data_IF_475354887742
#
_entry.id   IF_475354887742
#
_cell.length_a   1.000
_cell.length_b   1.000
_cell.length_c   1.000
_cell.angle_alpha   90.00
_cell.angle_beta   90.00
_cell.angle_gamma   90.00
#
_symmetry.space_group_name_H-M   'P 1'
#
loop_
_entity.id
_entity.type
_entity.pdbx_description
1 polymer ?
#
# COMPACT_ATOMS: atom_id res chain seq x y z
N UNK A 1 -39.55 6.77 16.92
CA UNK A 1 -38.62 5.77 16.64
C UNK A 1 -37.57 6.51 15.88
N UNK A 2 -36.50 6.59 16.71
CA UNK A 2 -35.35 7.03 16.20
C UNK A 2 -34.36 5.74 15.44
N UNK A 3 -33.70 6.38 14.40
CA UNK A 3 -33.18 5.10 13.64
C UNK A 3 -32.05 5.27 14.35
N UNK A 4 -31.28 4.02 15.26
CA UNK A 4 -30.24 3.92 15.51
C UNK A 4 -29.44 4.09 14.15
N UNK A 5 -28.45 4.66 13.99
CA UNK A 5 -27.44 4.73 13.24
C UNK A 5 -26.76 3.67 13.15
N UNK A 6 -26.48 2.46 12.30
CA UNK A 6 -25.84 1.32 12.67
C UNK A 6 -24.07 2.14 12.56
N UNK A 7 -23.45 2.12 13.77
CA UNK A 7 -22.07 2.05 13.25
C UNK A 7 -21.10 0.92 12.75
N UNK A 8 -20.94 1.32 11.75
CA UNK A 8 -20.36 0.53 11.04
C UNK A 8 -19.30 0.39 11.62
N UNK A 9 -18.91 -0.58 11.94
CA UNK A 9 -17.59 -1.34 12.31
C UNK A 9 -16.20 -1.28 11.91
N UNK A 10 -15.83 -0.30 11.98
CA UNK A 10 -14.24 0.48 11.68
C UNK A 10 -13.73 -1.49 11.29
N UNK A 11 -13.48 -1.24 9.78
CA UNK A 11 -12.92 -2.27 9.06
C UNK A 11 -11.36 -2.47 9.47
N UNK A 12 -10.85 -3.56 10.32
CA UNK A 12 -9.22 -3.41 10.26
C UNK A 12 -8.75 -3.54 9.49
N UNK A 13 -7.84 -2.28 9.10
CA UNK A 13 -7.11 -2.61 7.83
C UNK A 13 -6.07 -3.48 8.12
N UNK A 14 -5.87 -4.46 6.98
CA UNK A 14 -5.11 -5.71 7.54
C UNK A 14 -4.50 -5.94 6.05
N UNK A 15 -3.62 -6.25 5.61
CA UNK A 15 -2.43 -6.73 4.63
C UNK A 15 -3.18 -7.81 4.35
N UNK A 16 -3.31 -7.89 3.02
CA UNK A 16 -3.88 -9.78 2.69
C UNK A 16 -2.85 -10.75 3.05
N UNK A 17 -2.65 -11.99 3.34
CA UNK A 17 -2.18 -12.61 3.89
C UNK A 17 -1.12 -13.08 2.65
N UNK A 18 -1.55 -13.72 1.15
CA UNK A 18 -1.04 -13.65 0.26
C UNK A 18 -0.43 -12.72 -0.66
N UNK A 19 0.23 -12.48 -1.49
CA UNK A 19 0.16 -11.25 -2.89
C UNK A 19 -0.97 -11.48 -3.50
N UNK A 20 0.02 -11.40 -4.88
CA UNK A 20 -0.91 -11.07 -5.83
C UNK A 20 -1.61 -10.02 -5.75
N UNK A 21 -3.24 -9.28 -6.87
CA UNK A 21 -3.58 -8.45 -6.88
C UNK A 21 -4.04 -7.69 -5.60
N UNK A 22 -4.95 -8.70 -4.66
CA UNK A 22 -5.47 -8.18 -3.28
C UNK A 22 -4.18 -7.14 -2.79
N UNK A 23 -2.95 -7.72 -2.56
CA UNK A 23 -2.14 -6.98 -1.40
C UNK A 23 -1.44 -6.31 -2.27
N UNK A 24 -1.68 -5.81 -3.90
CA UNK A 24 -1.34 -4.69 -4.30
C UNK A 24 -2.22 -3.17 -3.99
N UNK A 25 -3.57 -3.69 -4.56
CA UNK A 25 -4.85 -3.28 -4.40
C UNK A 25 -4.82 -2.67 -2.95
N UNK A 26 -4.87 -3.22 -1.98
CA UNK A 26 -4.75 -2.98 -0.53
C UNK A 26 -3.55 -1.75 -0.61
N UNK A 27 -2.17 -2.02 -0.73
CA UNK A 27 -0.78 -1.14 -0.90
C UNK A 27 -1.69 0.61 -1.54
N UNK A 28 -1.78 0.18 -2.78
CA UNK A 28 -2.03 1.45 -3.31
C UNK A 28 -3.19 2.11 -3.22
N UNK A 29 -4.39 1.49 -2.35
CA UNK A 29 -5.38 2.06 -2.07
C UNK A 29 -5.19 3.13 -0.55
N UNK A 30 -3.80 2.49 0.33
CA UNK A 30 -3.61 2.59 1.55
C UNK A 30 -2.57 4.04 1.37
N UNK A 31 -1.94 4.24 0.50
CA UNK A 31 -0.86 4.93 -0.09
C UNK A 31 -1.62 6.02 -0.82
N UNK A 32 -2.96 6.00 -1.21
CA UNK A 32 -3.73 7.21 -2.03
C UNK A 32 -2.92 7.19 -3.64
N UNK A 33 -1.89 5.82 -3.85
CA UNK A 33 -1.49 5.77 -5.14
C UNK A 33 -2.89 5.71 -6.64
N UNK A 34 -3.34 6.46 -7.25
CA UNK A 34 -4.21 6.38 -8.54
C UNK A 34 -3.71 4.66 -9.04
N UNK A 35 -4.57 3.92 -9.46
CA UNK A 35 -4.63 2.70 -10.19
C UNK A 35 -5.32 2.84 -11.44
N UNK A 36 -4.45 2.24 -12.80
CA UNK A 36 -5.21 1.96 -13.78
C UNK A 36 -5.86 0.35 -14.19
N UNK A 37 -6.44 -0.29 -14.35
CA UNK A 37 -7.42 -1.57 -14.38
C UNK A 37 -7.23 -1.61 -16.05
N UNK A 38 -6.52 -2.80 -16.95
CA UNK A 38 -6.87 -3.12 -17.68
C UNK A 38 -6.48 -2.49 -18.97
N UNK A 39 -5.32 -1.07 -19.13
CA UNK A 39 -4.88 -0.61 -19.44
C UNK A 39 -4.47 -0.79 -20.62
N UNK A 40 -4.26 -0.78 -21.67
CA UNK A 40 -3.90 -1.06 -22.81
C UNK A 40 -2.21 -0.56 -23.66
N UNK A 41 -0.91 -0.61 -23.00
CA UNK A 41 0.20 -0.30 -23.69
C UNK A 41 0.54 -0.79 -24.69
N UNK A 42 0.50 0.38 -26.10
CA UNK A 42 0.80 0.20 -26.90
C UNK A 42 2.60 0.85 -26.78
N UNK A 43 3.16 -0.45 -27.66
CA UNK A 43 4.82 -0.31 -27.44
C UNK A 43 5.62 -0.41 -29.03
N UNK A 44 5.94 0.38 -29.59
CA UNK A 44 5.95 0.56 -30.86
C UNK A 44 4.83 1.59 -31.64
N UNK A 45 5.06 2.36 -32.41
CA UNK A 45 4.62 3.12 -33.63
C UNK A 45 4.39 4.54 -33.95
N UNK A 46 4.02 4.53 -35.24
CA UNK A 46 4.50 5.77 -36.27
C UNK A 46 6.12 5.07 -36.74
N UNK A 47 6.35 4.53 -37.80
CA UNK A 47 7.62 4.32 -38.88
C UNK A 47 8.13 3.11 -38.43
N UNK A 48 7.70 2.36 -37.88
CA UNK A 48 8.40 0.77 -37.19
C UNK A 48 7.67 -0.04 -38.06
N UNK A 49 7.89 -1.22 -38.19
CA UNK A 49 7.46 -2.31 -38.73
C UNK A 49 6.47 -3.53 -37.87
N UNK A 50 6.66 -2.56 -36.50
CA UNK A 50 5.63 -3.73 -35.83
C UNK A 50 4.83 -3.22 -34.72
N UNK A 51 3.81 -3.40 -34.26
CA UNK A 51 3.17 -2.96 -32.72
C UNK A 51 2.97 -3.91 -31.49
N UNK A 52 3.05 -3.85 -30.52
CA UNK A 52 3.40 -4.63 -29.73
C UNK A 52 2.15 -4.11 -28.94
N UNK A 53 1.32 -4.83 -28.82
CA UNK A 53 -0.11 -4.45 -27.28
C UNK A 53 0.07 -4.86 -26.23
N UNK A 54 0.12 -4.70 -25.25
CA UNK A 54 0.43 -5.16 -23.44
C UNK A 54 -0.70 -4.97 -22.80
N UNK A 55 -1.27 -5.84 -21.93
CA UNK A 55 -2.51 -5.23 -21.33
C UNK A 55 -2.09 -5.43 -19.81
N UNK A 56 -1.39 -4.82 -19.09
CA UNK A 56 -0.93 -5.56 -17.47
C UNK A 56 -2.13 -5.41 -16.42
N UNK A 57 -1.79 -6.18 -15.71
CA UNK A 57 -3.52 -6.24 -14.46
C UNK A 57 -3.46 -5.07 -13.73
N UNK A 58 -2.36 -3.80 -13.99
CA UNK A 58 -2.07 -2.79 -13.12
C UNK A 58 -1.33 -2.11 -13.66
N UNK A 59 -1.70 -0.77 -13.69
CA UNK A 59 -0.74 0.09 -14.24
C UNK A 59 -0.81 1.63 -12.88
N UNK A 60 0.19 1.76 -12.44
CA UNK A 60 -0.14 2.82 -11.32
C UNK A 60 1.83 3.65 -11.79
N UNK A 61 1.66 5.24 -11.00
CA UNK A 61 2.46 5.77 -10.91
C UNK A 61 3.22 6.26 -9.42
N UNK A 62 4.10 6.31 -8.62
CA UNK A 62 4.83 6.74 -8.02
C UNK A 62 6.44 6.58 -7.58
N UNK A 63 6.83 7.72 -6.96
CA UNK A 63 8.20 8.46 -6.88
C UNK A 63 8.62 8.77 -8.39
N UNK A 64 8.01 9.10 -9.24
CA UNK A 64 8.11 9.28 -10.85
C UNK A 64 8.38 8.39 -11.65
N UNK A 65 8.08 7.08 -11.31
CA UNK A 65 8.37 6.09 -12.17
C UNK A 65 6.52 5.54 -12.87
N UNK A 66 6.66 4.84 -13.65
CA UNK A 66 5.41 4.38 -14.25
C UNK A 66 5.90 2.59 -14.29
N UNK A 67 4.72 2.21 -13.10
CA UNK A 67 4.77 0.70 -12.35
C UNK A 67 3.44 -0.15 -13.64
N UNK A 68 4.28 -1.32 -14.03
CA UNK A 68 3.35 -2.21 -14.98
C UNK A 68 3.22 -3.74 -13.47
N UNK A 69 1.86 -4.17 -13.05
CA UNK A 69 2.13 -5.31 -12.20
C UNK A 69 1.66 -6.70 -13.00
N UNK A 70 2.55 -7.71 -12.23
CA UNK A 70 2.95 -8.94 -12.86
C UNK A 70 2.61 -10.28 -11.93
N UNK A 71 1.83 -10.51 -11.56
CA UNK A 71 1.71 -12.13 -10.48
C UNK A 71 2.25 -12.57 -11.00
N UNK A 72 2.77 -12.62 -12.43
CA UNK A 72 3.82 -14.11 -12.73
C UNK A 72 3.30 -14.82 -14.39
N UNK A 73 2.20 -14.19 -14.93
CA UNK A 73 1.29 -14.19 -16.17
C UNK A 73 2.42 -13.48 -17.54
N UNK A 74 2.99 -12.54 -16.80
CA UNK A 74 4.17 -11.54 -18.09
C UNK A 74 5.12 -13.09 -18.72
N UNK A 75 5.39 -12.47 -19.74
CA UNK A 75 6.80 -13.90 -20.54
C UNK A 75 8.11 -12.36 -20.68
N UNK A 76 9.01 -12.97 -20.43
CA UNK A 76 10.25 -12.44 -19.67
C UNK A 76 11.03 -11.33 -21.18
N UNK A 77 9.91 -11.40 -22.47
CA UNK A 77 10.43 -10.79 -23.47
C UNK A 77 9.34 -10.03 -23.42
N UNK A 78 8.55 -9.51 -22.88
CA UNK A 78 7.61 -8.46 -22.66
C UNK A 78 8.07 -7.78 -21.52
N UNK A 79 8.61 -8.35 -20.26
CA UNK A 79 9.18 -7.53 -19.34
C UNK A 79 10.22 -6.76 -19.66
N UNK A 80 10.91 -7.37 -20.72
CA UNK A 80 12.20 -6.46 -21.27
C UNK A 80 12.26 -5.35 -21.78
N UNK A 81 10.89 -5.84 -22.96
CA UNK A 81 10.19 -4.19 -23.52
C UNK A 81 9.43 -3.31 -22.88
N UNK A 82 8.80 -3.40 -21.96
CA UNK A 82 8.34 -2.87 -20.90
C UNK A 82 9.41 -2.06 -20.46
N UNK A 83 10.47 -2.50 -19.85
CA UNK A 83 11.58 -1.99 -19.38
C UNK A 83 12.21 -0.68 -20.35
N UNK A 84 12.61 -1.46 -21.45
CA UNK A 84 13.15 -0.54 -22.50
C UNK A 84 12.26 0.37 -22.77
N UNK A 85 10.66 0.83 -22.91
CA UNK A 85 9.94 1.10 -23.09
C UNK A 85 9.60 2.38 -22.18
N UNK A 86 10.16 2.35 -20.76
CA UNK A 86 10.46 3.26 -19.88
C UNK A 86 9.30 3.09 -18.69
N UNK A 87 8.77 1.47 -18.22
CA UNK A 87 7.68 0.48 -17.18
C UNK A 87 9.33 0.16 -16.66
N UNK A 88 8.62 0.39 -15.05
CA UNK A 88 9.42 -0.67 -14.38
C UNK A 88 8.06 -2.08 -13.53
N UNK A 89 8.44 -3.03 -13.89
CA UNK A 89 7.67 -4.19 -13.94
C UNK A 89 8.00 -4.01 -12.57
N UNK A 90 6.79 -4.40 -11.82
CA UNK A 90 6.11 -4.60 -10.11
C UNK A 90 6.25 -5.98 -10.01
N UNK A 91 7.16 -6.43 -9.76
CA UNK A 91 6.47 -8.36 -9.34
C UNK A 91 5.22 -8.10 -8.25
N UNK A 92 4.22 -8.97 -8.31
CA UNK A 92 3.48 -9.35 -7.05
C UNK A 92 2.74 -10.95 -6.76
N UNK A 93 4.00 -11.59 -7.27
CA UNK A 93 3.37 -12.98 -7.32
C UNK A 93 2.22 -13.35 -6.58
N UNK A 94 1.72 -14.25 -6.29
CA UNK A 94 0.80 -15.45 -5.74
C UNK A 94 1.22 -15.87 -4.38
N UNK A 95 2.49 -16.79 -4.47
CA UNK A 95 3.13 -16.97 -3.96
C UNK A 95 3.60 -16.76 -2.56
N UNK A 96 4.01 -15.01 -2.92
CA UNK A 96 4.71 -14.30 -2.15
C UNK A 96 3.64 -13.94 -0.63
N UNK A 97 4.40 -13.66 0.39
CA UNK A 97 3.58 -13.09 1.29
C UNK A 97 3.28 -11.28 1.34
N UNK A 98 2.35 -11.05 0.96
CA UNK A 98 1.37 -10.12 0.84
C UNK A 98 2.31 -8.77 1.66
N UNK A 99 2.64 -9.11 2.67
CA UNK A 99 3.56 -8.17 3.32
C UNK A 99 4.89 -8.14 2.84
N UNK A 100 5.54 -8.95 2.06
CA UNK A 100 6.90 -8.65 0.96
C UNK A 100 6.24 -7.75 -0.36
N UNK A 101 4.59 -7.67 -0.68
CA UNK A 101 4.37 -6.75 -1.80
C UNK A 101 4.02 -5.54 -0.58
N UNK A 102 3.60 -5.62 -0.23
CA UNK A 102 3.47 -4.19 0.59
C UNK A 102 4.89 -3.70 0.81
N UNK A 103 5.66 -4.15 1.45
CA UNK A 103 7.13 -3.46 1.42
C UNK A 103 7.68 -2.91 0.61
N UNK A 104 7.49 -3.79 -0.92
CA UNK A 104 8.24 -3.57 -1.86
C UNK A 104 7.28 -2.22 -2.64
N UNK A 105 5.94 -2.02 -2.12
CA UNK A 105 4.84 -0.35 -2.69
C UNK A 105 5.78 0.38 -1.82
N UNK A 106 5.82 0.39 -0.26
CA UNK A 106 6.30 1.40 0.21
C UNK A 106 7.96 1.75 -0.06
N UNK A 107 8.62 1.20 -0.46
CA UNK A 107 9.83 1.36 -1.23
C UNK A 107 9.98 2.30 -2.54
N UNK A 108 8.81 1.40 -3.61
CA UNK A 108 8.35 2.17 -4.20
C UNK A 108 8.03 3.57 -4.24
N UNK A 109 7.37 3.75 -3.13
CA UNK A 109 6.64 5.27 -2.81
C UNK A 109 7.83 6.00 -2.30
N UNK A 110 8.96 5.92 -2.34
CA UNK A 110 9.92 6.01 -1.37
C UNK A 110 9.95 6.95 0.17
N UNK A 111 8.96 5.82 0.79
CA UNK A 111 8.83 5.41 2.03
C UNK A 111 9.16 4.15 3.05
N UNK A 112 9.86 4.91 3.98
CA UNK A 112 10.77 4.25 5.05
C UNK A 112 10.05 3.33 5.86
N UNK A 113 9.35 2.36 5.96
CA UNK A 113 9.15 1.91 7.70
C UNK A 113 10.35 1.71 8.57
N UNK A 114 10.05 2.89 9.76
CA UNK A 114 10.92 2.13 10.71
C UNK A 114 10.57 1.32 11.55
N UNK A 115 11.63 -0.31 11.99
CA UNK A 115 10.89 -0.73 12.86
C UNK A 115 11.50 -0.57 13.65
N UNK A 116 10.66 -0.27 15.11
CA UNK A 116 11.15 0.18 16.42
C UNK A 116 10.41 -1.47 17.39
N UNK A 117 11.59 -1.14 18.46
CA UNK A 117 11.09 -2.50 19.70
C UNK A 117 9.88 -1.59 20.12
N UNK A 118 9.75 -0.38 20.20
CA UNK A 118 8.73 0.65 21.06
C UNK A 118 8.39 1.82 20.91
N UNK A 119 7.06 2.59 20.68
CA UNK A 119 7.49 3.79 19.89
C UNK A 119 5.95 3.95 21.17
N UNK A 120 6.23 5.17 22.12
CA UNK A 120 5.36 6.01 23.17
C UNK A 120 4.72 6.63 22.23
N UNK A 121 3.73 6.23 21.83
CA UNK A 121 2.67 6.82 21.19
C UNK A 121 1.52 8.52 21.65
N UNK A 122 1.12 7.89 22.79
CA UNK A 122 0.51 9.01 23.64
C UNK A 122 0.63 8.67 25.20
N UNK A 123 0.61 9.32 26.39
CA UNK A 123 0.35 9.50 27.50
C UNK A 123 2.08 9.47 28.23
N UNK A 124 1.94 9.04 29.27
CA UNK A 124 3.53 9.28 30.18
C UNK A 124 2.93 8.83 31.37
N UNK A 125 4.23 9.47 31.97
CA UNK A 125 4.11 9.30 33.56
C UNK A 125 3.69 10.32 34.74
N UNK A 126 2.51 11.58 33.35
CA UNK A 126 2.02 12.15 34.78
C UNK A 126 0.28 12.00 34.09
N UNK A 127 0.13 11.03 32.90
CA UNK A 127 -1.34 11.65 32.38
C UNK A 127 -2.06 10.11 32.71
N UNK A 128 -1.54 9.24 33.69
CA UNK A 128 -2.25 7.86 34.34
C UNK A 128 -2.91 6.40 33.39
N UNK A 129 -1.73 6.93 31.87
CA UNK A 129 -1.61 5.98 30.91
C UNK A 129 -0.51 6.29 30.33
N UNK A 130 -0.30 5.14 29.37
CA UNK A 130 0.45 5.23 28.38
C UNK A 130 0.54 4.09 27.51
N UNK A 131 0.71 4.54 25.96
CA UNK A 131 0.31 3.35 24.72
C UNK A 131 1.89 3.38 24.42
N UNK A 132 2.33 2.42 24.20
CA UNK A 132 3.09 1.75 23.63
C UNK A 132 3.24 0.74 22.51
N UNK A 133 3.81 0.51 21.41
CA UNK A 133 3.08 -0.15 20.29
C UNK A 133 4.50 -0.66 19.36
N UNK A 134 4.89 -1.56 19.40
CA UNK A 134 5.64 -2.38 18.90
C UNK A 134 5.19 -2.61 17.54
N UNK A 135 6.35 -2.40 16.86
CA UNK A 135 6.13 -2.67 15.19
C UNK A 135 6.38 -1.27 14.10
N UNK A 136 6.31 -1.13 13.46
CA UNK A 136 7.02 -0.24 12.25
C UNK A 136 6.16 1.13 12.02
N UNK A 137 6.88 2.75 12.34
CA UNK A 137 5.87 3.42 12.15
C UNK A 137 6.17 3.94 10.59
N UNK A 138 5.09 4.53 9.96
CA UNK A 138 5.13 5.30 8.79
C UNK A 138 4.55 6.75 8.84
N UNK A 139 5.28 7.81 8.15
CA UNK A 139 4.48 9.15 7.83
C UNK A 139 4.39 9.10 6.52
N UNK A 140 2.80 9.14 6.07
CA UNK A 140 2.51 8.97 4.94
C UNK A 140 2.35 11.01 4.55
N UNK A 141 2.88 11.13 3.59
CA UNK A 141 2.35 12.80 2.92
C UNK A 141 0.92 12.79 3.07
N UNK A 142 1.04 14.11 3.35
CA UNK A 142 -0.56 14.66 2.90
C UNK A 142 -0.82 14.57 1.61
N UNK A 143 -2.10 13.93 1.32
CA UNK A 143 -2.53 14.12 0.18
C UNK A 143 -3.51 15.08 -0.50
N UNK A 144 -2.84 16.14 -1.78
CA UNK A 144 -3.54 17.35 -2.42
C UNK A 144 -3.67 18.32 -0.56
N UNK A 145 -2.71 18.74 0.31
CA UNK A 145 -3.01 19.50 0.82
C UNK A 145 -3.87 19.54 2.41
N UNK A 146 -4.51 17.79 2.62
CA UNK A 146 -4.57 17.19 4.07
C UNK A 146 -3.28 17.68 5.41
N UNK A 147 -3.66 16.76 5.68
CA UNK A 147 -2.56 16.30 7.29
C UNK A 147 -2.16 15.30 6.83
N UNK A 148 -0.74 15.49 6.73
CA UNK A 148 -0.10 14.17 7.37
C UNK A 148 -0.16 13.17 8.33
N UNK A 149 -0.72 11.53 7.16
CA UNK A 149 -0.97 10.84 8.65
C UNK A 149 -0.17 9.78 8.91
N UNK A 150 0.04 9.49 10.11
CA UNK A 150 0.44 8.44 10.42
C UNK A 150 0.28 7.50 10.76
N UNK A 151 0.83 6.05 10.31
CA UNK A 151 0.56 4.82 10.61
C UNK A 151 1.29 4.28 11.40
N UNK A 152 0.89 3.18 11.90
CA UNK A 152 1.58 1.81 13.15
C UNK A 152 1.71 0.45 12.10
N UNK A 153 2.42 -0.16 11.44
CA UNK A 153 2.54 -1.22 11.53
C UNK A 153 2.78 -2.21 12.28
N UNK A 154 1.80 -3.04 12.63
CA UNK A 154 1.49 -3.97 14.43
C UNK A 154 1.86 -5.66 13.45
N UNK A 155 2.21 -6.37 14.15
CA UNK A 155 2.09 -7.94 13.93
C UNK A 155 1.11 -8.04 15.06
N UNK A 156 0.18 -8.80 14.17
CA UNK A 156 -1.06 -9.44 14.79
C UNK A 156 -1.97 -8.24 15.70
N UNK A 157 -3.21 -8.57 15.94
CA UNK A 157 -4.67 -8.36 16.21
C UNK A 157 -4.45 -7.28 17.18
N UNK A 158 -5.06 -6.18 17.20
CA UNK A 158 -4.82 -4.96 18.13
C UNK A 158 -6.37 -4.69 18.44
N UNK A 159 -6.44 -4.59 19.99
CA UNK A 159 -7.97 -4.17 20.46
C UNK A 159 -8.78 -3.22 20.10
N UNK A 160 -10.23 -3.39 19.48
CA UNK A 160 -10.99 -2.52 19.03
C UNK A 160 -10.98 -1.35 19.67
N UNK A 161 -10.92 -1.28 21.00
CA UNK A 161 -11.07 0.14 21.98
C UNK A 161 -9.29 0.74 21.79
N UNK A 162 -8.56 0.22 21.53
CA UNK A 162 -6.92 0.75 21.49
C UNK A 162 -7.25 1.37 20.14
N UNK A 163 -7.59 0.83 18.65
CA UNK A 163 -7.68 1.04 17.77
C UNK A 163 -8.94 2.53 17.53
N UNK A 164 -9.93 2.93 18.40
CA UNK A 164 -10.58 3.83 18.33
C UNK A 164 -9.74 4.85 19.00
N UNK A 165 -8.89 4.50 20.01
CA UNK A 165 -8.34 5.71 20.83
C UNK A 165 -6.76 5.89 20.01
N UNK A 166 -6.47 5.54 19.25
CA UNK A 166 -5.29 5.65 18.25
C UNK A 166 -5.85 6.42 17.33
N UNK A 167 -6.69 6.35 16.31
CA UNK A 167 -7.78 7.00 15.67
C UNK A 167 -7.98 8.25 15.74
N UNK A 168 -8.37 8.66 17.31
CA UNK A 168 -8.74 9.83 18.02
C UNK A 168 -7.46 10.84 18.29
N UNK A 169 -6.69 9.90 18.54
CA UNK A 169 -5.00 10.75 18.30
C UNK A 169 -4.17 10.75 16.66
N UNK A 170 -5.06 10.31 15.55
CA UNK A 170 -4.66 10.67 14.31
C UNK A 170 -3.81 9.45 14.36
N UNK A 171 -3.42 8.34 14.47
CA UNK A 171 -2.85 7.48 14.46
C UNK A 171 -3.60 6.20 13.62
N UNK A 172 -3.07 5.94 12.00
CA UNK A 172 -3.92 4.43 11.84
C UNK A 172 -3.05 3.32 12.12
N UNK A 173 -4.12 2.18 12.27
CA UNK A 173 -3.19 1.19 12.94
C UNK A 173 -3.41 0.02 11.76
N UNK A 174 -2.55 -0.60 11.12
CA UNK A 174 -2.40 -1.62 9.85
C UNK A 174 -1.65 -2.69 10.78
N UNK A 175 -2.27 -4.07 10.11
CA UNK A 175 -1.86 -5.54 10.66
C UNK A 175 -1.52 -5.97 9.15
N UNK A 176 -0.18 -6.34 9.72
CA UNK A 176 0.78 -6.90 8.67
C UNK A 176 1.82 -8.09 8.99
#
# INVERSE_FOLDING_TARGET
LEEEGAVATPVALAVPAAGGLPAVDFGLSFLGIPVREGERLRIGGKGEGFQLVVQPERVFETGGRKYVVDTGRMAPAIRAILEESGYTVFPAGRDEPGRAVFQRLLRAAGLAAAERKEYLLAGGGNAGFAIHVTGALLSLPADGGGKARTAVLVRGKVHTATRALLRDLGVEIVEW
#
